data_IF_364421625363
#
_entry.id   IF_364421625363
#
_cell.length_a   1.000
_cell.length_b   1.000
_cell.length_c   1.000
_cell.angle_alpha   90.00
_cell.angle_beta   90.00
_cell.angle_gamma   90.00
#
_symmetry.space_group_name_H-M   'P 1'
#
loop_
_entity.id
_entity.type
_entity.pdbx_description
1 polymer ?
#
# COMPACT_ATOMS: atom_id res chain seq x y z
N UNK A 1 19.03 17.19 7.43
CA UNK A 1 18.01 16.59 8.32
C UNK A 1 19.14 17.07 9.58
N UNK A 2 18.66 17.91 10.41
CA UNK A 2 19.41 18.52 11.28
C UNK A 2 18.56 18.34 13.11
N UNK A 3 17.21 18.28 12.78
CA UNK A 3 16.04 18.67 13.78
C UNK A 3 15.86 17.12 14.46
N UNK A 4 15.46 15.93 13.27
CA UNK A 4 14.52 14.85 13.62
C UNK A 4 12.92 15.06 13.49
N UNK A 5 12.47 16.55 13.38
CA UNK A 5 11.27 16.98 13.49
C UNK A 5 10.55 16.18 12.43
N UNK A 6 9.07 15.61 12.52
CA UNK A 6 8.27 14.98 11.40
C UNK A 6 7.84 16.04 11.03
N UNK A 7 7.92 16.52 9.67
CA UNK A 7 7.20 17.45 8.85
C UNK A 7 5.74 17.18 8.77
N UNK A 8 5.10 15.93 8.34
CA UNK A 8 4.12 15.29 7.99
C UNK A 8 3.74 14.07 8.73
N UNK A 9 2.80 13.57 8.94
CA UNK A 9 2.31 12.22 8.98
C UNK A 9 0.89 12.22 8.38
N UNK A 10 0.81 10.60 8.27
CA UNK A 10 -0.95 10.55 8.33
C UNK A 10 -1.46 8.92 8.21
N UNK A 11 -2.44 8.73 8.51
CA UNK A 11 -2.95 7.70 8.59
C UNK A 11 -4.39 7.32 7.77
N UNK A 12 -3.64 6.32 7.28
CA UNK A 12 -4.70 4.96 6.20
C UNK A 12 -5.31 4.32 6.16
N UNK A 13 -5.63 4.29 7.30
CA UNK A 13 -6.29 2.98 7.53
C UNK A 13 -6.65 3.05 9.31
N UNK A 14 -7.28 1.50 9.65
CA UNK A 14 -7.94 1.99 10.99
C UNK A 14 -6.37 0.98 11.39
N UNK A 15 -7.14 1.01 13.24
CA UNK A 15 -6.04 0.03 13.85
C UNK A 15 -5.69 -1.64 13.17
N UNK A 16 -4.23 -1.69 13.32
CA UNK A 16 -3.93 -2.60 12.01
C UNK A 16 -2.80 -3.58 12.88
N UNK A 17 -3.14 -4.74 13.95
CA UNK A 17 -1.85 -5.14 14.89
C UNK A 17 -2.02 -6.72 14.83
N UNK A 18 -2.35 -7.08 12.89
CA UNK A 18 -2.10 -8.33 12.42
C UNK A 18 -0.84 -8.69 12.69
N UNK A 19 -0.30 -9.83 12.89
CA UNK A 19 0.68 -10.77 12.76
C UNK A 19 0.72 -12.15 12.29
N UNK A 20 1.50 -12.99 11.64
CA UNK A 20 1.58 -14.16 10.96
C UNK A 20 0.77 -15.09 12.37
N UNK A 21 0.55 -15.08 13.42
CA UNK A 21 0.34 -15.89 14.44
C UNK A 21 -0.92 -15.79 14.37
N UNK A 22 -1.60 -14.94 13.81
CA UNK A 22 -3.47 -15.05 13.52
C UNK A 22 -3.73 -15.90 12.81
N UNK A 23 -2.96 -15.94 11.24
CA UNK A 23 -3.08 -17.40 10.67
C UNK A 23 -3.66 -18.68 11.40
N UNK A 24 -3.12 -19.15 12.37
CA UNK A 24 -3.04 -20.25 13.11
C UNK A 24 -4.20 -20.22 14.34
N UNK A 25 -5.58 -21.31 13.75
CA UNK A 25 -6.47 -21.06 14.28
C UNK A 25 -5.80 -22.58 15.34
N UNK A 26 -5.07 -22.72 16.10
CA UNK A 26 -4.55 -23.95 17.49
C UNK A 26 -5.40 -23.14 18.23
N UNK A 27 -4.85 -24.03 19.67
CA UNK A 27 -5.15 -23.87 20.83
C UNK A 27 -6.05 -22.58 21.48
N UNK A 28 -7.23 -22.29 21.32
CA UNK A 28 -8.05 -21.10 21.78
C UNK A 28 -8.11 -21.21 23.05
N UNK A 29 -7.95 -19.75 23.30
CA UNK A 29 -7.18 -18.43 22.51
C UNK A 29 -6.00 -18.55 22.11
N UNK A 30 -5.58 -18.22 20.50
CA UNK A 30 -4.36 -18.31 20.35
C UNK A 30 -3.67 -16.72 21.45
N UNK A 31 -2.98 -16.74 22.38
CA UNK A 31 -2.58 -15.63 22.79
C UNK A 31 -1.36 -15.06 22.13
N UNK A 32 -1.08 -15.11 20.90
CA UNK A 32 -0.13 -14.19 20.18
C UNK A 32 -1.21 -13.50 19.34
N UNK A 33 -2.34 -13.43 18.67
CA UNK A 33 -3.47 -13.18 17.86
C UNK A 33 -4.23 -11.90 18.66
N UNK A 34 -3.96 -10.84 18.43
CA UNK A 34 -5.04 -9.65 19.63
C UNK A 34 -6.52 -10.14 19.42
N UNK A 35 -7.28 -9.97 19.95
CA UNK A 35 -9.13 -9.71 19.85
C UNK A 35 -9.49 -9.46 18.71
N UNK A 36 -8.74 -8.38 17.84
CA UNK A 36 -8.71 -7.41 16.83
C UNK A 36 -8.02 -6.94 16.46
N UNK A 37 -7.29 -8.25 15.51
CA UNK A 37 -5.70 -8.01 14.92
C UNK A 37 -6.12 -7.03 13.24
N UNK A 38 -7.12 -6.54 12.81
CA UNK A 38 -6.89 -5.67 11.38
C UNK A 38 -6.86 -6.55 10.34
N UNK A 39 -6.50 -6.57 9.13
CA UNK A 39 -6.74 -6.69 8.14
C UNK A 39 -5.20 -7.27 7.36
N UNK A 40 -4.00 -7.23 8.20
CA UNK A 40 -2.94 -7.10 7.36
C UNK A 40 -3.02 -5.84 6.22
N UNK A 41 -2.87 -4.98 6.84
CA UNK A 41 -2.96 -3.77 5.82
C UNK A 41 -2.17 -2.70 5.97
N UNK A 42 -0.66 -3.33 6.60
CA UNK A 42 0.17 -2.66 6.91
C UNK A 42 1.27 -2.42 5.46
N UNK A 43 2.37 -1.77 5.15
CA UNK A 43 3.55 -1.98 4.67
C UNK A 43 4.39 -2.63 4.59
N UNK A 44 4.43 -3.18 3.85
CA UNK A 44 5.53 -4.46 3.51
C UNK A 44 6.98 -3.86 2.52
N UNK A 45 6.40 -2.77 1.62
CA UNK A 45 7.71 -2.11 0.79
C UNK A 45 7.73 -1.18 0.83
N UNK A 46 9.29 -0.56 0.72
CA UNK A 46 9.72 0.61 0.58
C UNK A 46 9.06 1.49 -0.25
N UNK A 47 8.58 3.13 0.24
CA UNK A 47 8.58 4.09 -0.89
C UNK A 47 9.48 4.17 -1.97
N UNK A 48 8.42 4.41 -3.07
CA UNK A 48 9.61 5.55 -4.29
C UNK A 48 9.25 6.61 -4.20
N UNK A 49 10.28 7.42 -4.90
CA UNK A 49 9.80 8.97 -4.41
C UNK A 49 10.26 9.43 -5.70
N UNK A 50 9.43 9.96 -6.60
CA UNK A 50 9.44 10.47 -8.06
C UNK A 50 9.16 11.92 -8.11
N UNK A 51 10.43 12.59 -8.46
CA UNK A 51 10.75 14.07 -8.43
C UNK A 51 9.92 14.54 -9.76
N UNK A 52 9.86 16.15 -9.98
CA UNK A 52 9.24 16.89 -10.56
C UNK A 52 8.06 16.23 -11.41
N UNK A 53 7.14 15.56 -10.78
CA UNK A 53 5.49 15.36 -11.80
C UNK A 53 4.75 15.88 -12.21
N UNK A 54 4.62 16.01 -13.33
CA UNK A 54 3.56 17.06 -13.51
C UNK A 54 2.03 16.91 -13.27
N UNK A 55 1.28 17.81 -12.42
CA UNK A 55 0.13 17.44 -12.05
C UNK A 55 -1.26 17.32 -12.75
N UNK A 56 -2.20 16.48 -12.34
CA UNK A 56 -3.12 15.83 -13.49
C UNK A 56 -4.14 17.20 -13.70
N UNK A 57 -4.29 17.91 -12.57
CA UNK A 57 -5.56 19.38 -12.89
C UNK A 57 -4.41 20.16 -13.04
N UNK A 58 -3.66 20.61 -13.03
CA UNK A 58 -2.59 21.82 -13.65
C UNK A 58 -1.98 22.13 -12.35
N UNK A 59 -0.85 23.53 -12.50
CA UNK A 59 -0.33 23.83 -11.31
C UNK A 59 1.53 23.50 -11.22
N UNK A 60 2.26 23.72 -10.15
CA UNK A 60 3.46 23.75 -10.48
C UNK A 60 4.09 22.31 -10.71
N UNK A 61 5.17 21.42 -11.17
CA UNK A 61 4.96 20.04 -10.98
C UNK A 61 5.83 20.03 -9.52
N UNK A 62 5.50 18.49 -8.51
CA UNK A 62 5.35 18.46 -7.39
C UNK A 62 6.14 17.25 -7.50
N UNK A 63 7.37 16.60 -6.05
CA UNK A 63 7.53 15.38 -5.73
C UNK A 63 6.76 14.96 -5.67
N UNK A 64 6.13 13.13 -5.69
CA UNK A 64 5.63 12.26 -5.43
C UNK A 64 5.83 11.24 -4.58
N UNK A 65 5.85 10.61 -3.22
CA UNK A 65 6.14 9.71 -2.97
C UNK A 65 4.70 8.84 -3.09
N UNK A 66 5.58 7.74 -3.73
CA UNK A 66 4.54 6.55 -4.36
C UNK A 66 4.67 5.82 -2.88
N UNK A 67 3.48 4.87 -2.61
CA UNK A 67 3.44 3.66 -1.20
C UNK A 67 2.29 2.75 -1.54
N UNK A 68 3.07 1.36 -1.47
CA UNK A 68 1.94 0.58 -1.52
C UNK A 68 1.55 -0.28 -0.30
N UNK A 69 0.35 -0.42 0.13
CA UNK A 69 -0.17 -1.12 0.71
C UNK A 69 -0.47 -2.37 1.14
N UNK A 70 -0.29 -3.25 1.71
CA UNK A 70 -0.96 -5.08 1.69
C UNK A 70 -2.26 -5.29 1.38
N UNK A 71 -3.18 -4.24 1.80
CA UNK A 71 -4.80 -3.72 1.30
C UNK A 71 -4.91 -4.08 -0.26
N UNK A 72 -4.13 -3.74 -1.22
CA UNK A 72 -3.55 -3.76 -2.44
C UNK A 72 -3.97 -2.20 -3.00
N UNK A 73 -4.32 -1.34 -1.96
CA UNK A 73 -4.04 -0.16 -2.85
C UNK A 73 -2.45 0.69 -3.12
N UNK A 74 -2.25 1.05 -3.99
CA UNK A 74 -1.47 2.36 -3.93
C UNK A 74 -1.61 3.52 -3.68
N UNK A 75 -0.93 4.40 -3.33
CA UNK A 75 -0.97 5.74 -3.26
C UNK A 75 0.23 6.46 -3.62
N UNK A 76 0.12 7.86 -4.01
CA UNK A 76 0.57 9.01 -4.09
C UNK A 76 0.58 10.11 -3.40
N UNK A 77 1.35 10.59 -3.07
CA UNK A 77 1.09 11.84 -1.78
C UNK A 77 2.51 12.52 -2.61
N UNK A 78 1.83 14.37 -2.22
CA UNK A 78 2.49 15.17 -2.11
C UNK A 78 3.76 15.00 -1.15
N UNK A 79 5.10 15.05 -1.48
CA UNK A 79 6.22 14.45 -0.88
C UNK A 79 6.53 15.91 0.18
N UNK A 80 6.56 16.89 -0.02
CA UNK A 80 6.43 18.40 1.13
C UNK A 80 5.64 17.97 2.07
N UNK A 81 3.93 17.65 1.33
CA UNK A 81 3.08 18.20 2.36
C UNK A 81 2.81 16.79 3.05
N UNK A 82 2.53 15.83 2.45
CA UNK A 82 1.99 14.04 2.78
C UNK A 82 0.50 14.64 2.60
N UNK A 83 -0.01 15.47 1.51
CA UNK A 83 -1.59 15.28 0.99
C UNK A 83 -1.86 13.85 0.17
N UNK A 84 -2.19 13.14 0.42
CA UNK A 84 -2.43 12.41 -0.33
C UNK A 84 -3.65 12.95 -2.29
N UNK A 85 -2.57 12.36 -2.95
CA UNK A 85 -2.84 13.24 -4.39
C UNK A 85 -3.87 11.73 -5.41
N UNK A 86 -3.81 10.91 -5.19
CA UNK A 86 -4.25 9.81 -5.84
C UNK A 86 -4.21 8.45 -5.09
N UNK A 87 -5.12 7.47 -4.86
CA UNK A 87 -5.17 6.75 -4.81
C UNK A 87 -6.00 5.35 -5.72
N UNK A 88 -5.38 4.21 -5.89
CA UNK A 88 -5.66 3.43 -6.88
C UNK A 88 -5.58 2.23 -6.15
N UNK A 89 -6.83 1.37 -6.07
CA UNK A 89 -6.87 -0.17 -6.11
C UNK A 89 -6.06 -1.01 -7.16
N UNK A 90 -5.17 -1.68 -7.14
CA UNK A 90 -4.89 -2.66 -8.32
C UNK A 90 -4.04 -4.03 -7.96
N UNK A 91 -5.01 -4.36 -6.70
CA UNK A 91 -5.36 -5.88 -6.57
C UNK A 91 -5.88 -6.16 -5.53
N UNK A 92 -6.77 -7.01 -4.93
CA UNK A 92 -7.16 -7.49 -3.88
C UNK A 92 -6.43 -7.21 -2.65
N UNK A 93 -6.94 -7.78 -1.45
CA UNK A 93 -6.38 -7.23 -0.33
C UNK A 93 -6.28 -9.11 0.32
N UNK A 94 -5.27 -9.44 0.71
CA UNK A 94 -4.73 -10.84 1.27
C UNK A 94 -3.81 -10.61 2.68
N UNK A 95 -4.20 -12.20 3.63
CA UNK A 95 -3.25 -11.49 4.73
C UNK A 95 -1.27 -12.28 3.98
N UNK A 96 -1.12 -12.35 3.65
CA UNK A 96 0.13 -12.65 2.32
C UNK A 96 0.26 -11.83 1.01
N UNK A 97 -0.78 -10.82 0.89
CA UNK A 97 -0.87 -10.58 -0.38
C UNK A 97 -0.90 -8.83 -0.43
N UNK A 98 -1.23 -8.45 -1.45
CA UNK A 98 -0.98 -7.15 -1.88
C UNK A 98 0.74 -6.51 -1.89
N UNK A 99 1.04 -5.42 -1.65
CA UNK A 99 2.13 -5.35 -1.69
C UNK A 99 3.32 -4.84 -0.90
N UNK A 100 3.62 -6.49 -1.37
CA UNK A 100 4.55 -7.02 -0.23
C UNK A 100 6.48 -6.92 -0.49
N UNK A 101 6.83 -6.65 -1.44
CA UNK A 101 8.27 -7.63 -1.58
C UNK A 101 9.15 -6.03 -2.52
N UNK A 102 8.12 -5.22 -3.00
CA UNK A 102 8.71 -3.89 -3.82
C UNK A 102 8.00 -3.53 -5.09
N UNK A 103 7.99 -2.49 -5.67
CA UNK A 103 7.30 -1.86 -6.46
C UNK A 103 8.61 -1.28 -7.33
N UNK A 104 8.58 -1.18 -8.38
CA UNK A 104 9.87 -0.36 -9.24
C UNK A 104 9.05 1.00 -10.03
N UNK A 105 9.76 1.80 -10.59
CA UNK A 105 8.87 3.13 -11.33
C UNK A 105 10.90 3.23 -12.59
N UNK A 106 10.34 3.73 -13.61
CA UNK A 106 11.04 4.41 -14.70
C UNK A 106 10.63 5.80 -14.72
N UNK A 107 10.91 6.61 -15.87
CA UNK A 107 10.58 7.71 -16.23
C UNK A 107 9.26 8.04 -16.34
N UNK A 108 8.22 7.04 -17.09
CA UNK A 108 7.02 7.03 -17.28
C UNK A 108 6.09 5.98 -16.44
N UNK A 109 6.60 5.12 -15.70
CA UNK A 109 5.42 3.96 -15.13
C UNK A 109 5.80 3.61 -13.96
N UNK A 110 5.10 3.12 -12.96
CA UNK A 110 5.44 2.83 -11.99
C UNK A 110 4.70 1.16 -12.31
N UNK A 111 5.73 0.56 -11.34
CA UNK A 111 5.14 -1.19 -11.81
C UNK A 111 5.40 -1.95 -10.67
N UNK A 112 3.92 -2.14 -10.49
CA UNK A 112 3.80 -2.88 -9.00
C UNK A 112 3.78 -3.84 -8.60
N UNK A 113 4.93 -4.22 -7.90
CA UNK A 113 4.75 -5.33 -7.50
C UNK A 113 3.74 -6.08 -6.52
N UNK A 114 2.88 -7.20 -7.27
CA UNK A 114 1.93 -7.40 -5.70
C UNK A 114 1.92 -9.03 -5.91
N UNK A 115 1.18 -9.23 -4.93
CA UNK A 115 0.67 -11.16 -4.76
C UNK A 115 -0.44 -10.84 -4.39
N UNK A 116 -1.12 -11.96 -5.34
CA UNK A 116 -2.39 -12.42 -4.46
C UNK A 116 -2.82 -13.79 -3.52
N UNK A 117 -2.02 -13.90 -3.00
CA UNK A 117 -2.01 -15.32 -2.20
C UNK A 117 -3.38 -16.31 -2.09
N UNK A 118 -4.83 -15.27 -2.22
CA UNK A 118 -5.94 -16.08 -1.98
C UNK A 118 -6.66 -16.23 -3.44
N UNK A 119 -5.79 -16.21 -4.41
CA UNK A 119 -6.52 -16.19 -6.21
C UNK A 119 -7.66 -15.54 -6.02
N UNK A 120 -7.92 -13.88 -5.45
CA UNK A 120 -9.22 -13.31 -5.39
C UNK A 120 -9.82 -12.52 -7.14
N UNK A 121 -10.64 -12.94 -7.28
CA UNK A 121 -11.03 -12.27 -8.71
C UNK A 121 -11.30 -10.98 -8.29
N UNK A 122 -10.28 -10.31 -9.19
CA UNK A 122 -10.23 -8.76 -9.38
C UNK A 122 -10.61 -8.53 -11.20
N UNK A 123 -11.00 -7.23 -10.64
CA UNK A 123 -11.59 -6.39 -12.00
C UNK A 123 -10.43 -5.35 -12.37
N UNK A 124 -9.86 -5.76 -13.44
CA UNK A 124 -8.69 -4.75 -13.53
C UNK A 124 -9.69 -3.23 -14.68
N UNK A 125 -8.64 -2.19 -14.69
CA UNK A 125 -9.12 -1.20 -15.57
C UNK A 125 -10.45 -1.10 -17.26
N UNK A 126 -9.86 -2.38 -17.55
CA UNK A 126 -10.28 -2.75 -18.87
C UNK A 126 -11.58 -3.31 -18.86
N UNK A 127 -11.90 -3.20 -17.27
CA UNK A 127 -13.06 -4.08 -17.00
C UNK A 127 -13.01 -6.00 -17.14
N UNK A 128 -11.57 -6.24 -17.48
CA UNK A 128 -11.52 -7.46 -17.74
C UNK A 128 -11.03 -8.34 -16.23
N UNK A 129 -11.63 -9.43 -15.87
CA UNK A 129 -10.99 -10.19 -14.44
C UNK A 129 -9.92 -10.90 -14.26
N UNK A 130 -9.35 -10.91 -13.46
CA UNK A 130 -7.79 -11.90 -13.38
C UNK A 130 -8.17 -12.38 -11.33
N UNK A 131 -7.63 -13.39 -11.21
CA UNK A 131 -7.19 -14.23 -10.52
C UNK A 131 -5.74 -14.40 -9.88
N UNK A 132 -4.65 -13.62 -11.09
CA UNK A 132 -3.49 -13.25 -11.07
C UNK A 132 -3.35 -12.06 -10.67
N UNK A 133 -2.04 -12.01 -10.03
CA UNK A 133 -1.64 -10.11 -8.95
C UNK A 133 -0.31 -10.70 -8.73
#
# INVERSE_FOLDING_TARGET
MSTGIVRWSRNLGSIDAWTAACLFSGSVPNPNCPPKPGSDSDFGQAPILKLNLKYKFGGKNRDQLFVGQKSGVAYGFDAETGTVIWSTQVSPASYLGGMLFGSAADDRYLYIGNNDADSLSYTLPDGTTTTKA
#
